data_IF_793123521889
#
_entry.id   IF_793123521889
#
_cell.length_a   1.000
_cell.length_b   1.000
_cell.length_c   1.000
_cell.angle_alpha   90.00
_cell.angle_beta   90.00
_cell.angle_gamma   90.00
#
_symmetry.space_group_name_H-M   'P 1'
#
loop_
_entity.id
_entity.type
_entity.pdbx_description
1 polymer ?
#
# COMPACT_ATOMS: atom_id res chain seq x y z
N UNK A 1 -10.26 11.98 -6.16
CA UNK A 1 -10.54 12.67 -7.53
C UNK A 1 -11.80 12.03 -8.01
N UNK A 2 -12.22 10.72 -8.37
CA UNK A 2 -13.06 10.20 -8.31
C UNK A 2 -14.83 10.40 -7.89
N UNK A 3 -14.60 11.34 -6.44
CA UNK A 3 -15.31 11.52 -5.82
C UNK A 3 -15.96 13.26 -6.31
N UNK A 4 -14.83 14.16 -6.64
CA UNK A 4 -15.11 15.44 -7.43
C UNK A 4 -15.36 15.06 -8.75
N UNK A 5 -15.18 14.23 -9.62
CA UNK A 5 -16.07 14.11 -10.87
C UNK A 5 -17.19 13.34 -10.69
N UNK A 6 -17.74 12.60 -9.73
CA UNK A 6 -19.11 12.47 -9.58
C UNK A 6 -19.73 13.33 -9.03
N UNK A 7 -19.71 14.49 -8.18
CA UNK A 7 -20.02 15.90 -7.66
C UNK A 7 -20.25 16.26 -9.39
N UNK A 8 -19.01 16.85 -10.07
CA UNK A 8 -19.46 17.46 -11.25
C UNK A 8 -20.51 17.21 -12.06
N UNK A 9 -20.56 15.70 -12.41
CA UNK A 9 -21.60 14.89 -13.41
C UNK A 9 -22.89 15.05 -12.73
N UNK A 10 -22.93 15.36 -11.24
CA UNK A 10 -24.22 15.63 -10.64
C UNK A 10 -24.84 16.68 -10.69
N UNK A 11 -23.70 17.44 -10.83
CA UNK A 11 -23.87 19.20 -10.66
C UNK A 11 -24.29 19.90 -12.46
N UNK A 12 -23.93 19.04 -13.14
CA UNK A 12 -24.25 19.08 -14.72
C UNK A 12 -25.75 18.70 -14.94
N UNK A 13 -26.16 17.92 -14.08
CA UNK A 13 -27.32 16.94 -14.11
C UNK A 13 -26.95 15.49 -15.24
N UNK A 14 -25.59 15.34 -15.51
CA UNK A 14 -25.05 14.29 -16.63
C UNK A 14 -25.16 12.76 -15.76
N UNK A 15 -26.56 12.39 -15.19
CA UNK A 15 -26.71 11.08 -14.71
C UNK A 15 -26.32 10.01 -15.58
N UNK A 16 -25.96 10.16 -16.29
CA UNK A 16 -25.57 8.85 -17.25
C UNK A 16 -23.71 8.81 -17.13
N UNK A 17 -23.24 9.76 -16.99
CA UNK A 17 -21.83 9.82 -16.17
C UNK A 17 -21.66 9.57 -14.76
N UNK A 18 -22.47 10.63 -14.04
CA UNK A 18 -22.48 9.92 -12.60
C UNK A 18 -22.77 8.62 -12.58
N UNK A 19 -23.98 7.61 -13.20
CA UNK A 19 -23.96 6.27 -12.89
C UNK A 19 -22.73 5.68 -13.27
N UNK A 20 -22.24 5.87 -14.25
CA UNK A 20 -20.76 5.42 -14.72
C UNK A 20 -20.27 5.21 -14.14
N UNK A 21 -19.47 6.54 -13.04
CA UNK A 21 -18.44 6.64 -12.23
C UNK A 21 -18.91 5.76 -10.91
N UNK A 22 -19.94 5.95 -10.57
CA UNK A 22 -20.38 5.20 -9.12
C UNK A 22 -20.35 3.56 -9.64
N UNK A 23 -20.55 3.18 -10.29
CA UNK A 23 -21.24 2.18 -10.69
C UNK A 23 -19.19 1.29 -11.54
N UNK A 24 -18.64 1.80 -11.54
CA UNK A 24 -16.95 1.70 -11.32
C UNK A 24 -16.57 1.17 -10.15
N UNK A 25 -17.04 2.80 -9.35
CA UNK A 25 -16.13 2.62 -7.98
C UNK A 25 -17.10 1.17 -7.04
N UNK A 26 -18.08 1.01 -7.60
CA UNK A 26 -19.05 -0.13 -6.74
C UNK A 26 -17.71 -0.72 -6.93
N UNK A 27 -17.20 -1.30 -8.13
CA UNK A 27 -16.55 -2.62 -8.76
C UNK A 27 -15.20 -2.71 -7.96
N UNK A 28 -14.61 -1.29 -8.12
CA UNK A 28 -13.16 -1.00 -7.41
C UNK A 28 -13.40 -1.21 -5.97
N UNK A 29 -14.67 -0.70 -5.06
CA UNK A 29 -14.86 -1.03 -3.69
C UNK A 29 -14.89 -2.64 -3.46
N UNK A 30 -15.92 -3.55 -4.57
CA UNK A 30 -15.86 -4.76 -4.07
C UNK A 30 -14.34 -5.51 -4.09
N UNK A 31 -13.68 -5.27 -5.25
CA UNK A 31 -12.19 -5.77 -4.98
C UNK A 31 -11.24 -5.39 -4.04
N UNK A 32 -11.69 -4.62 -3.45
CA UNK A 32 -11.00 -4.26 -2.73
C UNK A 32 -11.79 -4.88 -1.21
N UNK A 33 -12.36 -5.17 -1.20
CA UNK A 33 -13.14 -5.61 0.19
C UNK A 33 -13.41 -4.36 1.02
N UNK A 34 -14.05 -3.43 0.58
CA UNK A 34 -14.14 -1.91 1.53
C UNK A 34 -16.16 -1.94 1.10
N UNK A 35 -16.93 -2.46 1.97
CA UNK A 35 -17.55 -3.05 2.28
C UNK A 35 -18.86 -1.75 2.55
N UNK A 36 -18.00 -1.31 3.18
CA UNK A 36 -18.62 0.49 3.40
C UNK A 36 -19.08 1.49 2.27
N UNK A 37 -17.73 1.51 1.54
CA UNK A 37 -17.49 2.03 0.29
C UNK A 37 -18.70 1.74 -0.65
N UNK A 38 -18.24 0.03 -1.00
CA UNK A 38 -19.30 -0.43 -2.02
C UNK A 38 -20.82 -0.38 -1.33
N UNK A 39 -21.07 -0.35 -0.37
CA UNK A 39 -22.75 -0.41 -0.06
C UNK A 39 -22.87 1.43 -0.29
N UNK A 40 -22.09 2.33 -0.22
CA UNK A 40 -22.50 3.71 -0.26
C UNK A 40 -22.30 3.95 -2.20
N UNK A 41 -22.13 3.28 -2.47
CA UNK A 41 -21.81 3.54 -4.18
C UNK A 41 -22.86 3.16 -4.76
N UNK A 42 -23.36 1.75 -3.80
CA UNK A 42 -24.40 0.68 -4.49
C UNK A 42 -25.79 2.28 -4.12
N UNK A 43 -25.63 2.37 -3.07
CA UNK A 43 -26.87 3.36 -2.72
C UNK A 43 -26.76 4.37 -3.43
N UNK A 44 -26.01 5.39 -3.71
CA UNK A 44 -25.89 6.16 -5.11
C UNK A 44 -26.30 5.97 -6.08
N UNK A 45 -25.35 4.81 -6.93
CA UNK A 45 -25.66 4.30 -8.25
C UNK A 45 -27.47 3.96 -8.35
N UNK A 46 -28.44 3.34 -7.21
CA UNK A 46 -29.68 3.85 -6.84
C UNK A 46 -30.06 5.02 -7.53
N UNK A 47 -29.78 5.74 -7.13
CA UNK A 47 -30.38 6.87 -6.97
C UNK A 47 -30.27 7.67 -8.23
N UNK A 48 -28.93 8.15 -9.27
CA UNK A 48 -28.40 8.40 -10.31
C UNK A 48 -29.12 6.97 -11.71
N UNK A 49 -29.46 5.86 -11.36
CA UNK A 49 -29.86 5.33 -12.25
C UNK A 49 -31.20 5.20 -12.61
N UNK A 50 -31.79 6.40 -12.11
CA UNK A 50 -33.31 6.71 -12.86
C UNK A 50 -34.36 5.98 -13.14
N UNK A 51 -34.44 4.74 -12.07
CA UNK A 51 -35.50 3.72 -12.27
C UNK A 51 -36.67 4.41 -11.38
N UNK A 52 -36.63 5.08 -10.36
CA UNK A 52 -37.49 5.39 -9.63
C UNK A 52 -38.57 6.29 -10.34
N UNK A 53 -39.81 6.30 -10.05
CA UNK A 53 -40.51 7.20 -11.32
C UNK A 53 -40.60 8.79 -10.57
N UNK A 54 -39.82 9.28 -9.82
CA UNK A 54 -39.16 10.34 -9.44
C UNK A 54 -38.46 10.92 -9.39
N UNK A 55 -37.54 11.89 -9.49
CA UNK A 55 -36.73 12.88 -9.69
C UNK A 55 -35.99 13.11 -8.23
N UNK A 56 -34.73 12.60 -7.81
CA UNK A 56 -34.47 12.07 -6.68
C UNK A 56 -34.06 13.92 -5.99
N UNK A 57 -34.40 14.76 -4.90
CA UNK A 57 -34.00 15.61 -4.33
C UNK A 57 -32.80 15.99 -4.20
N UNK A 58 -32.53 17.07 -4.59
CA UNK A 58 -30.97 17.29 -4.22
C UNK A 58 -30.55 17.16 -3.12
N UNK A 59 -31.35 17.15 -2.32
CA UNK A 59 -30.84 17.36 -0.80
C UNK A 59 -30.55 15.64 -0.53
N UNK A 60 -31.56 14.82 -1.16
CA UNK A 60 -31.29 13.38 -1.05
C UNK A 60 -29.99 12.86 -1.55
N UNK A 61 -29.73 13.68 -2.51
CA UNK A 61 -28.58 13.07 -3.56
C UNK A 61 -27.34 13.87 -2.92
N UNK A 62 -27.16 15.13 -2.90
CA UNK A 62 -26.38 15.50 -1.25
C UNK A 62 -25.70 14.49 -0.51
N UNK A 63 -26.77 14.67 0.79
CA UNK A 63 -26.69 13.36 1.67
C UNK A 63 -26.21 12.10 1.22
N UNK A 64 -26.27 11.24 0.11
CA UNK A 64 -26.08 9.97 -0.32
C UNK A 64 -24.45 10.17 -1.16
N UNK A 65 -24.12 11.55 -1.48
CA UNK A 65 -22.86 11.95 -2.31
C UNK A 65 -21.96 11.87 -0.94
N UNK A 66 -22.21 12.72 0.40
CA UNK A 66 -21.37 12.74 1.79
C UNK A 66 -21.06 11.79 2.08
N UNK A 67 -22.08 10.78 2.30
CA UNK A 67 -22.10 9.20 2.93
C UNK A 67 -21.23 8.61 1.64
N UNK A 68 -20.77 8.56 0.44
CA UNK A 68 -19.81 8.00 -0.22
C UNK A 68 -18.29 8.35 -0.24
N UNK A 69 -18.53 9.96 -0.16
CA UNK A 69 -17.10 10.67 0.47
C UNK A 69 -16.82 10.40 1.73
N UNK A 70 -17.34 9.85 2.75
CA UNK A 70 -16.80 9.64 3.79
C UNK A 70 -16.82 8.61 4.05
N UNK A 71 -17.18 7.30 3.18
CA UNK A 71 -17.24 5.89 3.34
C UNK A 71 -15.59 5.30 2.22
N UNK A 72 -15.07 6.73 1.18
CA UNK A 72 -14.07 6.67 0.29
C UNK A 72 -13.10 6.66 0.92
N UNK A 73 -13.50 8.34 2.25
CA UNK A 73 -12.31 8.74 2.75
C UNK A 73 -11.78 7.52 3.85
N UNK A 74 -12.83 7.12 4.66
CA UNK A 74 -12.17 5.87 5.21
C UNK A 74 -11.20 4.77 4.75
N UNK A 75 -11.98 4.33 3.68
CA UNK A 75 -11.20 3.07 2.46
C UNK A 75 -9.23 3.71 2.32
N UNK A 76 -9.50 5.00 1.98
CA UNK A 76 -8.26 5.62 2.13
C UNK A 76 -7.40 5.82 2.97
N UNK A 77 -7.63 5.80 4.21
CA UNK A 77 -7.13 6.20 6.01
C UNK A 77 -7.08 4.71 5.80
N UNK A 78 -7.53 3.41 5.92
CA UNK A 78 -7.37 2.18 5.78
C UNK A 78 -6.50 1.56 5.27
N UNK A 79 -6.31 2.10 3.86
CA UNK A 79 -5.36 1.67 2.94
C UNK A 79 -3.97 2.18 3.50
N UNK A 80 -3.84 3.29 3.46
CA UNK A 80 -2.78 4.32 3.98
C UNK A 80 -2.06 3.75 5.12
N UNK A 81 -3.14 3.49 6.40
CA UNK A 81 -2.59 2.32 7.43
C UNK A 81 -2.00 1.07 6.94
N UNK A 82 -2.34 0.57 6.13
CA UNK A 82 -2.32 -0.68 5.79
C UNK A 82 -0.99 -0.49 5.26
N UNK A 83 -0.34 0.25 4.42
CA UNK A 83 0.77 0.63 4.13
C UNK A 83 2.01 1.49 4.61
N UNK A 84 1.46 2.37 5.59
CA UNK A 84 2.21 3.01 6.85
C UNK A 84 2.71 1.77 7.89
N UNK A 85 1.86 1.10 8.01
CA UNK A 85 2.35 -0.23 9.13
C UNK A 85 3.58 -0.59 8.93
N UNK A 86 4.45 -0.62 7.70
CA UNK A 86 5.45 -1.08 7.94
C UNK A 86 6.57 -0.15 7.89
N UNK A 87 6.24 1.12 8.71
CA UNK A 87 7.14 1.90 9.13
C UNK A 87 7.36 2.41 10.63
N UNK A 88 6.93 0.95 11.20
CA UNK A 88 7.40 0.62 12.34
C UNK A 88 8.50 0.25 12.81
N UNK A 89 9.24 1.20 13.01
CA UNK A 89 10.44 1.56 14.36
C UNK A 89 11.23 0.03 13.73
N UNK A 90 11.68 0.09 12.52
CA UNK A 90 12.98 -0.67 11.97
C UNK A 90 14.95 -0.63 12.87
N UNK A 91 14.78 -0.81 13.85
CA UNK A 91 15.98 -0.78 14.76
C UNK A 91 16.83 -0.71 13.25
N UNK A 92 17.26 0.25 12.99
CA UNK A 92 18.46 0.51 11.77
C UNK A 92 19.52 -0.05 12.81
N UNK A 93 20.37 -0.92 12.49
CA UNK A 93 21.67 -1.10 12.46
C UNK A 93 22.29 0.22 13.12
N UNK A 94 22.55 0.08 14.48
CA UNK A 94 23.52 1.29 14.59
C UNK A 94 24.91 1.14 13.80
N UNK A 95 26.05 1.84 13.52
CA UNK A 95 26.71 1.57 12.70
C UNK A 95 28.03 0.98 13.44
N UNK A 96 28.15 0.47 15.15
CA UNK A 96 28.75 -0.46 15.95
C UNK A 96 28.15 -1.33 15.59
N UNK A 97 26.91 -1.78 15.20
CA UNK A 97 26.24 -2.85 15.12
C UNK A 97 27.04 -3.58 14.02
N UNK A 98 26.63 -3.03 12.98
CA UNK A 98 27.69 -3.33 11.52
C UNK A 98 29.34 -3.42 11.07
N UNK A 99 29.66 -2.63 12.34
CA UNK A 99 31.07 -2.78 12.26
C UNK A 99 31.68 -3.61 13.26
N UNK A 100 30.21 -4.60 13.74
CA UNK A 100 31.11 -5.80 14.48
C UNK A 100 30.95 -7.04 13.71
N UNK A 101 30.46 -6.94 12.33
CA UNK A 101 30.73 -7.83 11.24
C UNK A 101 32.01 -8.30 10.69
N UNK A 102 32.28 -9.46 10.57
CA UNK A 102 33.70 -9.32 9.88
C UNK A 102 33.54 -8.72 8.07
N UNK A 103 34.29 -7.61 8.09
CA UNK A 103 34.02 -7.38 6.29
C UNK A 103 34.21 -7.84 5.33
N UNK A 104 34.72 -8.83 4.94
CA UNK A 104 35.17 -10.00 4.24
C UNK A 104 33.61 -10.84 3.58
N UNK A 105 32.74 -10.88 5.17
CA UNK A 105 31.39 -11.57 5.28
C UNK A 105 30.49 -10.23 4.64
N UNK A 106 30.45 -8.86 5.21
CA UNK A 106 29.71 -7.80 4.75
C UNK A 106 29.54 -7.52 3.49
N UNK A 107 31.07 -7.49 2.31
CA UNK A 107 31.42 -7.50 1.23
C UNK A 107 30.34 -8.58 0.44
N UNK A 108 30.62 -10.06 0.87
CA UNK A 108 29.87 -11.18 0.09
C UNK A 108 28.26 -10.53 0.05
N UNK A 109 27.67 -10.35 1.50
CA UNK A 109 26.52 -10.65 1.82
C UNK A 109 25.98 -9.32 1.04
N UNK A 110 26.50 -8.13 1.25
CA UNK A 110 26.51 -6.83 0.09
C UNK A 110 25.77 -6.96 -1.43
N UNK A 111 26.92 -7.83 -2.02
CA UNK A 111 26.76 -8.43 -3.32
C UNK A 111 25.63 -9.19 -3.84
N UNK A 112 25.84 -10.18 -2.76
CA UNK A 112 23.93 -10.90 -3.28
C UNK A 112 23.05 -10.74 -2.89
N UNK A 113 23.33 -9.60 -1.81
CA UNK A 113 21.58 -8.76 -1.73
C UNK A 113 21.63 -7.77 -2.77
N UNK A 114 22.75 -6.69 -3.19
CA UNK A 114 22.28 -6.26 -4.83
C UNK A 114 21.90 -7.19 -5.96
N UNK A 115 22.67 -8.50 -6.46
CA UNK A 115 21.84 -9.18 -7.10
C UNK A 115 20.59 -9.80 -6.86
N UNK A 116 20.39 -10.50 -5.89
CA UNK A 116 18.83 -10.52 -5.68
C UNK A 116 18.27 -9.13 -5.30
N UNK A 117 18.14 -8.04 -5.02
CA UNK A 117 17.30 -7.29 -5.42
C UNK A 117 17.05 -6.24 -6.82
N UNK A 118 18.09 -6.64 -7.45
CA UNK A 118 18.20 -6.24 -8.73
C UNK A 118 17.36 -7.23 -9.76
N UNK A 119 17.40 -8.38 -9.54
CA UNK A 119 16.59 -9.55 -9.84
C UNK A 119 14.98 -9.69 -9.56
N UNK A 120 14.98 -9.18 -8.47
CA UNK A 120 13.94 -8.78 -7.69
C UNK A 120 12.87 -10.23 -6.68
N UNK A 121 14.06 -11.40 -6.48
CA UNK A 121 14.37 -12.31 -6.37
C UNK A 121 14.29 -12.59 -4.71
N UNK A 122 12.45 -12.57 -3.73
CA UNK A 122 12.62 -12.36 -2.70
C UNK A 122 12.62 -14.01 -2.30
N UNK A 123 13.00 -14.83 -2.97
CA UNK A 123 13.66 -15.97 -2.29
C UNK A 123 14.59 -16.17 -1.61
N UNK A 124 15.91 -15.42 -2.84
CA UNK A 124 16.73 -15.15 -2.19
C UNK A 124 17.28 -14.33 -1.20
N UNK A 125 16.91 -13.21 -1.09
CA UNK A 125 16.71 -12.06 0.07
C UNK A 125 16.63 -12.86 1.13
N UNK A 126 15.39 -13.92 1.04
CA UNK A 126 15.17 -14.84 2.30
C UNK A 126 15.77 -15.62 2.60
N UNK A 127 16.68 -16.17 1.69
CA UNK A 127 17.49 -17.14 2.18
C UNK A 127 19.06 -16.44 2.96
N UNK A 128 19.38 -15.04 1.87
CA UNK A 128 20.87 -14.71 2.77
C UNK A 128 20.10 -13.99 3.97
N UNK A 129 19.12 -13.55 4.77
CA UNK A 129 18.63 -13.14 5.72
C UNK A 129 18.68 -14.44 6.71
N UNK A 130 18.46 -15.95 5.96
CA UNK A 130 18.73 -16.77 6.86
C UNK A 130 20.20 -17.12 7.21
N UNK A 131 20.69 -17.39 6.61
CA UNK A 131 22.36 -17.05 6.49
C UNK A 131 22.71 -16.21 7.55
N UNK A 132 22.61 -15.21 6.92
CA UNK A 132 23.14 -13.85 8.08
C UNK A 132 22.66 -13.97 9.52
N UNK A 133 21.38 -14.50 9.92
CA UNK A 133 21.00 -14.95 11.38
C UNK A 133 21.79 -16.06 11.99
N UNK A 134 22.00 -17.00 10.82
CA UNK A 134 22.47 -18.55 11.35
C UNK A 134 24.42 -17.73 11.82
N UNK A 135 24.73 -17.32 10.97
CA UNK A 135 26.32 -16.42 11.19
C UNK A 135 26.55 -15.85 12.72
N UNK A 136 25.81 -15.53 13.04
CA UNK A 136 25.98 -14.53 14.58
C UNK A 136 24.23 -13.77 15.26
N UNK A 137 24.39 -14.48 16.48
CA UNK A 137 23.51 -13.36 16.79
C UNK A 137 23.13 -11.87 17.09
N UNK A 138 24.47 -11.43 16.83
CA UNK A 138 24.76 -10.24 16.49
C UNK A 138 24.22 -9.38 14.96
N UNK A 139 23.85 -10.55 14.46
CA UNK A 139 23.15 -10.38 12.78
C UNK A 139 21.30 -10.26 12.88
N UNK A 140 20.95 -10.84 13.96
CA UNK A 140 19.46 -11.14 14.01
C UNK A 140 19.07 -9.95 13.59
N UNK A 141 19.08 -8.71 13.85
CA UNK A 141 18.22 -7.25 13.35
C UNK A 141 18.50 -6.77 11.65
N UNK A 142 19.95 -7.74 11.39
CA UNK A 142 20.04 -7.29 9.67
C UNK A 142 19.55 -8.50 9.46
N UNK A 143 19.13 -9.49 9.45
CA UNK A 143 18.03 -10.54 8.88
C UNK A 143 16.90 -10.50 9.07
N UNK A 144 16.62 -9.70 9.94
CA UNK A 144 14.65 -9.28 10.52
C UNK A 144 14.82 -7.95 8.90
N UNK A 145 15.67 -7.27 9.20
CA UNK A 145 15.69 -6.00 8.45
C UNK A 145 15.51 -6.13 7.00
N UNK A 146 16.36 -7.30 6.40
CA UNK A 146 16.29 -8.47 5.15
C UNK A 146 14.43 -8.38 4.42
N UNK A 147 14.40 -9.15 5.82
CA UNK A 147 13.30 -9.80 5.46
C UNK A 147 12.04 -9.05 5.25
N UNK A 148 11.84 -8.11 6.21
CA UNK A 148 10.64 -7.25 6.17
C UNK A 148 10.58 -6.28 4.51
N UNK A 149 12.00 -5.83 4.48
CA UNK A 149 11.79 -4.93 3.17
C UNK A 149 11.57 -5.75 2.06
N UNK A 150 12.02 -7.67 2.14
CA UNK A 150 11.76 -8.11 0.99
C UNK A 150 9.88 -8.19 1.04
N UNK A 151 9.20 -8.74 2.36
CA UNK A 151 7.97 -8.79 1.85
C UNK A 151 7.15 -7.42 1.79
N UNK A 152 8.15 -6.23 2.10
CA UNK A 152 7.23 -4.62 1.52
C UNK A 152 7.41 -4.72 -0.01
N UNK A 153 8.71 -5.43 -0.25
CA UNK A 153 9.20 -5.10 -2.02
C UNK A 153 9.36 -4.10 -2.47
N UNK A 154 10.15 -3.22 -1.19
CA UNK A 154 11.19 -2.18 -0.88
C UNK A 154 12.52 -2.38 -1.49
N UNK A 155 12.92 -2.72 -3.00
CA UNK A 155 14.13 -3.39 -3.54
C UNK A 155 14.75 -2.04 -3.11
N UNK A 156 14.60 -1.44 -3.38
CA UNK A 156 15.48 0.29 -3.30
C UNK A 156 16.15 0.61 -1.99
N UNK A 157 14.94 0.41 -0.95
CA UNK A 157 15.81 0.11 0.65
C UNK A 157 16.60 -0.90 0.79
N UNK A 158 16.57 -1.82 0.10
CA UNK A 158 17.18 -3.39 0.45
C UNK A 158 18.72 -3.07 -0.59
N UNK A 159 19.26 -2.44 -1.58
CA UNK A 159 19.87 -1.76 -2.61
C UNK A 159 21.04 -0.81 -1.46
N UNK A 160 20.37 0.18 -1.03
CA UNK A 160 20.67 1.17 -0.21
C UNK A 160 21.59 0.76 1.53
N UNK A 161 20.54 -0.81 1.54
CA UNK A 161 21.26 -1.39 2.79
C UNK A 161 22.56 -2.11 2.69
N UNK A 162 22.57 -2.57 1.44
CA UNK A 162 23.90 -3.72 0.76
C UNK A 162 24.96 -2.34 0.68
N UNK A 163 24.68 -1.09 -0.18
CA UNK A 163 25.61 -0.35 -0.04
C UNK A 163 25.93 0.35 1.55
N UNK A 164 25.45 0.44 2.42
CA UNK A 164 25.73 0.55 4.27
C UNK A 164 26.52 -0.42 3.77
N UNK A 165 26.70 -2.08 3.80
CA UNK A 165 27.08 -2.88 4.37
C UNK A 165 28.24 -3.05 3.69
N UNK A 166 28.48 -3.00 2.16
CA UNK A 166 29.65 -2.59 1.19
C UNK A 166 30.58 -1.71 1.94
N UNK A 167 30.37 -0.42 2.29
CA UNK A 167 31.35 0.36 2.79
C UNK A 167 31.60 0.63 4.42
N UNK A 168 31.66 -0.71 5.13
CA UNK A 168 31.86 -1.00 6.55
C UNK A 168 33.35 -2.02 5.89
#
# INVERSE_FOLDING_TARGET
ESANDIRIALDAEDFDQAHSLVHNLKGLAGNLAATDLQTAAVNLEKLVKGVEKKTPSITELNLKFSELENALNQALESAQSLGASAEENVCRLSDEEIAAIPSEFAHDIAKRIRDAAEMGDVMTLNAIAEEIKAHSDSCIPLSKQIVQMAEDFDLDGIQKLADDLDSC
#
